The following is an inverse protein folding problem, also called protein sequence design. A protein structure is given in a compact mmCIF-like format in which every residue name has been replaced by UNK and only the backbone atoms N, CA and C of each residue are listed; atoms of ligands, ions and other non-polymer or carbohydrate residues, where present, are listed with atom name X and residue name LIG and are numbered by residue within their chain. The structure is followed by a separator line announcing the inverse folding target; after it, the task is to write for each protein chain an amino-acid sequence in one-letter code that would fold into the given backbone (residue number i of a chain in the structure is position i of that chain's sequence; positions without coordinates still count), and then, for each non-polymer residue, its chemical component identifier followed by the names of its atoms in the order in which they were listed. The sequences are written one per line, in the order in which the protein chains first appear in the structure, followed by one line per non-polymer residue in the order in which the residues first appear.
data_IF_542476460535
#
_entry.id   IF_542476460535
#
_cell.length_a   1.000
_cell.length_b   1.000
_cell.length_c   1.000
_cell.angle_alpha   90.00
_cell.angle_beta   90.00
_cell.angle_gamma   90.00
#
_symmetry.space_group_name_H-M   'P 1'
#
loop_
_entity.id
_entity.type
_entity.pdbx_description
1 polymer ?
#
# COMPACT_ATOMS: atom_id res chain seq x y z
N UNK A 1 -11.84 15.97 8.23
CA UNK A 1 -11.66 15.22 7.20
C UNK A 1 -11.11 15.61 6.12
N UNK A 2 -10.31 15.62 5.90
CA UNK A 2 -9.54 15.85 4.30
C UNK A 2 -10.08 14.41 3.98
N UNK A 3 -10.81 14.35 2.99
CA UNK A 3 -11.44 13.92 1.70
C UNK A 3 -10.17 13.65 0.61
N UNK A 4 -9.41 12.80 1.34
CA UNK A 4 -8.57 12.81 -0.24
C UNK A 4 -9.46 12.21 -1.29
N UNK A 5 -10.11 12.66 -2.69
CA UNK A 5 -10.41 12.30 -3.86
C UNK A 5 -9.68 10.85 -4.18
N UNK A 6 -11.07 9.86 -3.99
CA UNK A 6 -10.56 7.87 -4.32
C UNK A 6 -10.15 8.29 -5.81
N UNK A 7 -8.45 8.46 -6.05
CA UNK A 7 -8.49 8.66 -7.68
C UNK A 7 -8.55 8.00 -8.37
N UNK A 8 -9.11 6.38 -8.13
CA UNK A 8 -8.81 5.50 -8.76
C UNK A 8 -7.81 4.56 -8.80
N UNK A 9 -6.80 5.43 -8.45
CA UNK A 9 -5.64 4.79 -8.80
C UNK A 9 -5.39 3.15 -8.32
N UNK A 10 -4.73 2.53 -8.72
CA UNK A 10 -4.33 1.18 -8.29
C UNK A 10 -3.68 0.83 -6.45
N UNK A 11 -2.40 1.73 -6.88
CA UNK A 11 -1.99 2.07 -5.39
C UNK A 11 -2.22 2.74 -4.66
N UNK A 12 -3.12 3.90 -4.62
CA UNK A 12 -3.84 4.64 -3.52
C UNK A 12 -5.24 3.23 -3.03
N UNK A 13 -5.69 2.52 -3.59
CA UNK A 13 -6.96 1.86 -3.18
C UNK A 13 -5.69 0.73 -2.22
N UNK A 14 -4.63 0.25 -2.95
CA UNK A 14 -3.90 -1.22 -2.14
C UNK A 14 -3.30 -0.34 -0.68
N UNK A 15 -2.80 0.79 -0.58
CA UNK A 15 -2.40 1.48 0.38
C UNK A 15 -3.51 1.55 1.46
N UNK A 16 -4.87 1.99 1.44
CA UNK A 16 -5.85 2.76 1.93
C UNK A 16 -6.21 0.80 2.64
N UNK A 17 -6.49 -0.26 1.75
CA UNK A 17 -6.91 -1.16 1.98
C UNK A 17 -6.13 -2.28 3.09
N UNK A 18 -4.56 -1.96 2.92
CA UNK A 18 -3.69 -2.22 4.29
C UNK A 18 -3.62 -1.35 5.55
N UNK A 19 -3.87 -0.15 5.08
CA UNK A 19 -4.22 0.46 6.35
C UNK A 19 -5.77 -0.11 7.17
N UNK A 20 -6.46 -0.12 6.37
CA UNK A 20 -8.05 -1.09 6.72
C UNK A 20 -7.91 -2.53 7.86
N UNK A 21 -7.06 -3.09 7.36
CA UNK A 21 -6.50 -4.37 7.69
C UNK A 21 -5.94 -4.05 9.27
N UNK A 22 -4.90 -3.07 9.03
CA UNK A 22 -3.57 -2.98 10.22
C UNK A 22 -5.02 -2.14 11.37
N UNK A 23 -5.71 -1.26 10.67
CA UNK A 23 -6.54 -0.81 12.12
C UNK A 23 -7.97 -1.44 12.52
N UNK A 24 -7.76 -2.54 11.68
CA UNK A 24 -8.54 -3.37 12.31
C UNK A 24 -8.25 -4.64 13.39
N UNK A 25 -6.86 -4.42 13.00
CA UNK A 25 -6.14 -4.72 14.16
C UNK A 25 -5.77 -4.57 15.37
N UNK A 26 -5.62 -3.38 14.98
CA UNK A 26 -5.54 -2.27 16.66
C UNK A 26 -6.85 -2.26 17.65
N UNK A 27 -7.88 -2.28 16.80
CA UNK A 27 -9.23 -2.44 17.32
C UNK A 27 -9.38 -3.59 18.47
N UNK A 28 -8.24 -4.57 18.00
CA UNK A 28 -8.71 -6.30 18.27
C UNK A 28 -8.34 -6.72 19.82
N UNK A 29 -9.12 -7.21 20.45
CA UNK A 29 -9.06 -7.90 21.58
C UNK A 29 -8.21 -9.36 21.37
N UNK A 30 -6.94 -10.05 21.90
CA UNK A 30 -6.42 -10.88 22.04
C UNK A 30 -5.39 -10.97 20.55
N UNK A 31 -4.76 -12.33 20.97
CA UNK A 31 -3.67 -12.30 19.79
C UNK A 31 -3.95 -12.34 18.49
N UNK A 32 -2.83 -11.53 17.65
CA UNK A 32 -3.14 -11.46 16.30
C UNK A 32 -2.67 -13.20 15.41
N UNK A 33 -3.64 -13.03 14.44
CA UNK A 33 -3.65 -14.73 13.83
C UNK A 33 -2.56 -14.44 12.55
N UNK A 34 -2.18 -15.71 12.25
CA UNK A 34 -1.14 -15.53 11.35
C UNK A 34 -1.78 -15.52 9.69
N UNK A 35 -2.52 -15.87 9.78
CA UNK A 35 -3.54 -15.51 8.54
C UNK A 35 -4.04 -13.67 7.98
N UNK A 36 -4.02 -13.23 9.42
CA UNK A 36 -4.24 -11.55 8.97
C UNK A 36 -2.96 -10.99 9.12
N UNK A 37 -2.09 -11.67 8.79
CA UNK A 37 -0.61 -11.06 8.93
C UNK A 37 -0.13 -11.27 7.50
N UNK A 38 -0.39 -12.17 6.98
CA UNK A 38 -0.02 -13.12 5.80
C UNK A 38 -0.96 -12.24 4.76
N UNK A 39 -2.32 -11.92 4.93
CA UNK A 39 -2.81 -10.89 4.53
C UNK A 39 -2.36 -9.72 4.20
N UNK A 40 -1.69 -9.10 5.22
CA UNK A 40 -1.58 -7.82 5.02
C UNK A 40 0.33 -7.53 4.17
N UNK A 41 0.79 -8.58 4.60
CA UNK A 41 2.21 -9.03 4.08
C UNK A 41 1.59 -9.21 2.24
N UNK A 42 0.58 -10.10 1.54
CA UNK A 42 0.58 -10.23 0.60
C UNK A 42 0.21 -8.79 0.00
N UNK A 43 -0.49 -8.12 0.73
CA UNK A 43 -0.78 -6.60 0.25
C UNK A 43 0.16 -5.55 -0.10
N UNK A 44 1.58 -5.69 1.24
CA UNK A 44 2.52 -4.76 1.32
C UNK A 44 3.58 -5.25 -0.42
N UNK A 45 3.45 -6.27 -0.46
CA UNK A 45 4.48 -7.15 -1.67
C UNK A 45 3.95 -6.74 -2.68
N UNK A 46 2.47 -6.48 -3.19
CA UNK A 46 2.28 -6.04 -4.28
C UNK A 46 2.33 -4.31 -4.21
N UNK A 47 2.10 -3.68 -3.25
CA UNK A 47 2.83 -1.88 -3.09
C UNK A 47 3.62 -1.74 -3.45
N UNK A 48 4.95 -2.58 -2.87
CA UNK A 48 5.99 -2.52 -3.35
C UNK A 48 6.65 -2.93 -4.72
N UNK A 49 6.10 -3.69 -5.36
CA UNK A 49 6.14 -4.15 -6.98
C UNK A 49 5.69 -2.52 -7.59
N UNK A 50 4.64 -2.46 -6.96
CA UNK A 50 4.39 -1.06 -7.79
C UNK A 50 5.27 -0.08 -7.81
N UNK A 51 6.12 0.21 -6.43
CA UNK A 51 6.60 1.36 -5.95
C UNK A 51 7.87 1.10 -6.73
N UNK A 52 8.38 0.14 -6.96
CA UNK A 52 9.78 -0.16 -7.47
C UNK A 52 9.39 -0.13 -9.07
N UNK A 53 8.25 -0.45 -9.65
CA UNK A 53 8.37 0.18 -11.45
C UNK A 53 8.26 2.30 -11.04
N UNK A 54 7.10 2.19 -10.46
CA UNK A 54 7.33 3.83 -10.31
C UNK A 54 8.52 4.47 -10.33
N UNK A 55 9.54 4.32 -9.26
CA UNK A 55 10.56 4.37 -8.76
C UNK A 55 11.82 4.07 -10.15
N UNK A 56 11.94 3.31 -11.13
CA UNK A 56 12.71 2.92 -12.03
C UNK A 56 12.26 4.17 -12.85
N UNK A 57 10.50 4.18 -13.16
CA UNK A 57 10.53 5.50 -14.24
C UNK A 57 10.62 7.16 -13.65
N UNK A 58 10.00 6.97 -12.81
CA UNK A 58 10.55 8.29 -12.23
C UNK A 58 11.88 8.72 -12.19
N UNK A 59 13.04 7.54 -12.26
CA UNK A 59 14.85 7.84 -12.10
C UNK A 59 15.18 7.80 -13.86
N UNK A 60 14.08 7.02 -14.69
CA UNK A 60 14.41 7.32 -16.08
C UNK A 60 13.87 8.59 -16.32
N UNK A 61 12.57 9.38 -16.07
CA UNK A 61 12.67 10.68 -16.40
C UNK A 61 13.00 11.72 -16.02
N UNK A 62 14.07 11.58 -14.88
CA UNK A 62 15.08 12.31 -14.47
C UNK A 62 16.06 12.36 -15.15
N UNK A 63 16.61 11.38 -15.74
CA UNK A 63 17.99 10.76 -16.70
C UNK A 63 17.87 11.87 -17.89
N UNK A 64 16.60 11.94 -18.35
CA UNK A 64 16.36 12.15 -19.76
C UNK A 64 16.12 13.47 -19.42
N UNK A 65 15.82 14.17 -18.22
CA UNK A 65 15.25 15.98 -18.48
C UNK A 65 16.35 16.50 -18.11
N UNK A 66 18.08 15.96 -17.66
CA UNK A 66 19.54 16.24 -17.51
C UNK A 66 19.83 16.48 -18.62
#
# INVERSE_FOLDING_TARGET
MRYFSDHGLPLVQLKERRRELVVALQNRIGPIGDEDLLKIAAIQQTISAFEDVIADLDAEMLDRAA
#
